data_IF_969064544811
#
_entry.id   IF_969064544811
#
_cell.length_a   1.000
_cell.length_b   1.000
_cell.length_c   1.000
_cell.angle_alpha   90.00
_cell.angle_beta   90.00
_cell.angle_gamma   90.00
#
_symmetry.space_group_name_H-M   'P 1'
#
loop_
_entity.id
_entity.type
_entity.pdbx_description
1 polymer ?
2 water ?
#
# COMPACT_ATOMS: atom_id res chain seq x y z
N UNK A 4 -16.90 12.26 17.04
CA UNK A 4 -17.29 11.88 15.63
C UNK A 4 -16.76 12.84 14.47
N UNK A 5 -16.06 12.41 13.50
CA UNK A 5 -15.51 13.31 12.40
C UNK A 5 -15.85 13.00 11.00
N UNK A 6 -15.32 13.81 10.07
CA UNK A 6 -15.51 13.63 8.66
C UNK A 6 -14.32 12.98 7.99
N UNK A 7 -14.59 11.85 7.33
CA UNK A 7 -13.58 11.08 6.66
C UNK A 7 -13.85 11.04 5.20
N UNK A 8 -12.83 11.25 4.41
CA UNK A 8 -12.94 11.13 2.98
C UNK A 8 -12.25 9.79 2.66
N UNK A 9 -12.95 8.93 1.96
CA UNK A 9 -12.42 7.65 1.55
C UNK A 9 -12.22 7.69 0.08
N UNK A 10 -10.92 7.70 -0.37
CA UNK A 10 -10.61 7.77 -1.77
C UNK A 10 -10.26 6.43 -2.38
N UNK A 11 -11.10 5.97 -3.29
CA UNK A 11 -10.91 4.68 -3.95
C UNK A 11 -11.99 3.78 -3.38
N UNK A 12 -12.84 3.26 -4.27
CA UNK A 12 -13.92 2.41 -3.81
C UNK A 12 -13.79 1.01 -4.39
N UNK A 13 -12.59 0.47 -4.26
CA UNK A 13 -12.29 -0.88 -4.69
C UNK A 13 -12.68 -1.81 -3.50
N UNK A 14 -12.01 -2.97 -3.37
CA UNK A 14 -12.33 -3.84 -2.28
C UNK A 14 -12.15 -3.13 -0.95
N UNK A 15 -10.88 -2.63 -0.72
CA UNK A 15 -10.49 -1.94 0.55
C UNK A 15 -11.34 -0.69 0.86
N UNK A 16 -11.58 0.06 -0.19
CA UNK A 16 -12.34 1.28 -0.14
C UNK A 16 -13.70 0.99 0.37
N UNK A 17 -14.27 -0.10 -0.09
CA UNK A 17 -15.59 -0.54 0.33
C UNK A 17 -15.59 -0.86 1.78
N UNK A 18 -14.59 -1.61 2.20
CA UNK A 18 -14.51 -1.96 3.57
C UNK A 18 -14.32 -0.73 4.51
N UNK A 19 -13.42 0.16 4.17
CA UNK A 19 -13.22 1.32 5.06
C UNK A 19 -14.48 2.21 5.18
N UNK A 20 -15.07 2.47 4.04
CA UNK A 20 -16.26 3.25 3.97
C UNK A 20 -17.39 2.56 4.84
N UNK A 21 -17.57 1.24 4.74
CA UNK A 21 -18.56 0.63 5.59
C UNK A 21 -18.21 0.70 7.03
N UNK A 22 -16.96 0.33 7.32
CA UNK A 22 -16.46 0.31 8.70
C UNK A 22 -16.67 1.65 9.38
N UNK A 23 -16.25 2.70 8.70
CA UNK A 23 -16.36 4.03 9.27
C UNK A 23 -17.78 4.46 9.49
N UNK A 24 -18.64 4.23 8.47
CA UNK A 24 -20.06 4.61 8.53
C UNK A 24 -20.71 3.81 9.65
N UNK A 25 -20.44 2.51 9.74
CA UNK A 25 -21.04 1.73 10.88
C UNK A 25 -20.52 2.18 12.25
N UNK A 26 -19.48 2.94 12.26
CA UNK A 26 -18.94 3.39 13.50
C UNK A 26 -19.37 4.84 13.79
N UNK A 27 -20.39 5.29 13.14
CA UNK A 27 -20.90 6.65 13.39
C UNK A 27 -20.13 7.89 12.90
N UNK A 28 -19.20 7.75 11.95
CA UNK A 28 -18.46 8.92 11.43
C UNK A 28 -19.14 9.34 10.22
N UNK A 29 -18.90 10.58 9.76
CA UNK A 29 -19.44 11.03 8.49
C UNK A 29 -18.49 10.61 7.40
N UNK A 30 -18.99 9.90 6.39
CA UNK A 30 -18.13 9.41 5.33
C UNK A 30 -18.47 9.97 3.98
N UNK A 31 -17.47 10.55 3.35
CA UNK A 31 -17.62 11.04 2.03
C UNK A 31 -16.71 10.16 1.18
N UNK A 32 -17.27 9.48 0.19
CA UNK A 32 -16.47 8.55 -0.63
C UNK A 32 -16.43 8.89 -2.03
N UNK A 33 -15.27 8.63 -2.62
CA UNK A 33 -15.01 8.93 -4.00
C UNK A 33 -14.42 7.77 -4.75
N UNK A 34 -14.61 7.79 -6.03
CA UNK A 34 -13.99 6.89 -6.86
C UNK A 34 -13.94 7.55 -8.21
N UNK A 35 -12.93 7.27 -8.93
CA UNK A 35 -12.78 7.89 -10.23
C UNK A 35 -13.84 7.42 -11.19
N UNK A 36 -14.36 6.21 -10.96
CA UNK A 36 -15.36 5.71 -11.84
C UNK A 36 -16.81 6.11 -11.52
N UNK A 37 -17.34 7.01 -12.36
CA UNK A 37 -18.69 7.58 -12.25
C UNK A 37 -19.75 6.52 -12.28
N UNK A 38 -19.51 5.56 -13.12
CA UNK A 38 -20.42 4.49 -13.26
C UNK A 38 -20.57 3.78 -11.96
N UNK A 39 -19.42 3.46 -11.35
CA UNK A 39 -19.41 2.73 -10.11
C UNK A 39 -20.05 3.56 -9.01
N UNK A 40 -19.78 4.83 -9.02
CA UNK A 40 -20.38 5.63 -8.01
C UNK A 40 -21.86 5.60 -8.22
N UNK A 41 -22.27 5.62 -9.51
CA UNK A 41 -23.70 5.61 -9.86
C UNK A 41 -24.46 4.33 -9.41
N UNK A 42 -23.85 3.18 -9.59
CA UNK A 42 -24.42 1.90 -9.08
C UNK A 42 -24.50 1.88 -7.55
N UNK A 43 -23.49 2.37 -6.85
CA UNK A 43 -23.63 2.33 -5.45
C UNK A 43 -24.77 3.28 -4.98
N UNK A 44 -24.88 4.43 -5.65
CA UNK A 44 -25.93 5.46 -5.32
C UNK A 44 -27.34 4.85 -5.42
N UNK A 45 -27.56 4.09 -6.50
CA UNK A 45 -28.83 3.43 -6.77
C UNK A 45 -29.20 2.49 -5.65
N UNK A 46 -28.23 1.72 -5.22
CA UNK A 46 -28.39 0.71 -4.16
C UNK A 46 -28.67 1.37 -2.85
N UNK A 47 -28.19 2.60 -2.72
CA UNK A 47 -28.40 3.37 -1.50
C UNK A 47 -27.60 2.97 -0.24
N UNK A 48 -26.71 1.99 -0.32
CA UNK A 48 -25.97 1.61 0.86
C UNK A 48 -24.86 0.81 0.46
N UNK A 49 -24.02 0.48 1.43
CA UNK A 49 -22.95 -0.45 1.17
C UNK A 49 -23.26 -1.59 2.16
N UNK A 50 -23.35 -2.83 1.66
CA UNK A 50 -23.65 -3.96 2.52
C UNK A 50 -22.37 -4.64 2.84
N UNK A 51 -22.07 -4.77 4.14
CA UNK A 51 -20.87 -5.47 4.57
C UNK A 51 -21.36 -6.75 5.19
N UNK A 52 -20.66 -7.83 4.93
CA UNK A 52 -21.02 -9.10 5.51
C UNK A 52 -19.82 -9.91 5.74
N UNK A 53 -19.92 -10.89 6.60
CA UNK A 53 -18.75 -11.74 6.84
C UNK A 53 -18.35 -11.67 8.31
N UNK A 54 -17.37 -12.50 8.70
CA UNK A 54 -16.97 -12.56 10.11
C UNK A 54 -16.35 -11.27 10.63
N UNK A 55 -15.56 -10.63 9.78
CA UNK A 55 -14.86 -9.40 10.14
C UNK A 55 -15.72 -8.11 10.22
N UNK A 56 -16.84 -8.04 9.57
CA UNK A 56 -17.62 -6.84 9.59
C UNK A 56 -18.91 -7.10 8.85
N UNK A 57 -20.03 -6.83 9.52
CA UNK A 57 -21.35 -7.03 8.90
C UNK A 57 -22.24 -5.85 9.23
N UNK A 58 -22.90 -5.29 8.22
CA UNK A 58 -23.80 -4.20 8.47
C UNK A 58 -24.17 -3.51 7.18
N UNK A 59 -25.21 -2.67 7.27
CA UNK A 59 -25.69 -1.91 6.13
C UNK A 59 -25.25 -0.44 6.32
N UNK A 60 -24.28 -0.04 5.56
CA UNK A 60 -23.75 1.23 5.74
C UNK A 60 -24.27 2.23 4.82
N UNK A 61 -24.30 3.47 5.35
CA UNK A 61 -24.72 4.63 4.68
C UNK A 61 -23.74 5.79 4.69
N UNK A 62 -22.92 5.86 3.67
CA UNK A 62 -21.99 6.97 3.58
C UNK A 62 -22.85 8.27 3.44
N UNK A 63 -22.32 9.38 3.80
CA UNK A 63 -23.06 10.62 3.68
C UNK A 63 -22.98 11.10 2.30
N UNK A 64 -21.94 10.70 1.59
CA UNK A 64 -21.79 11.14 0.24
C UNK A 64 -20.94 10.20 -0.65
N UNK A 65 -21.36 10.05 -1.91
CA UNK A 65 -20.71 9.27 -2.90
C UNK A 65 -20.49 10.22 -4.10
N UNK A 66 -19.28 10.42 -4.52
CA UNK A 66 -19.14 11.32 -5.62
C UNK A 66 -17.97 10.94 -6.43
N UNK A 67 -17.90 11.43 -7.67
CA UNK A 67 -16.76 11.20 -8.51
C UNK A 67 -16.01 12.50 -8.62
N UNK A 68 -16.37 13.47 -7.77
CA UNK A 68 -15.70 14.78 -7.79
C UNK A 68 -14.71 14.78 -6.64
N UNK A 69 -13.43 14.70 -6.91
CA UNK A 69 -12.51 14.65 -5.78
C UNK A 69 -12.52 15.81 -4.78
N UNK A 70 -12.60 17.03 -5.27
CA UNK A 70 -12.61 18.16 -4.36
C UNK A 70 -13.76 18.15 -3.42
N UNK A 71 -14.92 17.72 -3.90
CA UNK A 71 -16.13 17.67 -3.03
C UNK A 71 -15.94 16.71 -1.88
N UNK A 72 -15.25 15.60 -2.16
CA UNK A 72 -15.01 14.60 -1.12
C UNK A 72 -13.92 15.05 -0.12
N UNK A 73 -12.95 15.78 -0.64
CA UNK A 73 -11.86 16.18 0.17
C UNK A 73 -11.95 17.52 0.92
N UNK A 74 -12.49 18.51 0.25
CA UNK A 74 -12.47 19.81 0.80
C UNK A 74 -12.90 19.93 2.20
N UNK A 75 -13.91 19.18 2.59
CA UNK A 75 -14.42 19.30 3.97
C UNK A 75 -14.10 18.23 4.93
N UNK A 76 -13.27 17.29 4.51
CA UNK A 76 -12.85 16.17 5.35
C UNK A 76 -11.86 16.57 6.47
N UNK A 77 -11.90 15.85 7.57
CA UNK A 77 -10.94 16.04 8.63
C UNK A 77 -9.76 15.04 8.33
N UNK A 78 -10.09 13.84 7.96
CA UNK A 78 -9.12 12.81 7.67
C UNK A 78 -9.41 12.29 6.32
N UNK A 79 -8.35 12.07 5.53
CA UNK A 79 -8.48 11.62 4.21
C UNK A 79 -7.80 10.28 4.07
N UNK A 80 -8.57 9.23 3.77
CA UNK A 80 -7.96 7.90 3.64
C UNK A 80 -7.84 7.55 2.22
N UNK A 81 -6.64 7.26 1.80
CA UNK A 81 -6.45 6.92 0.42
C UNK A 81 -6.30 5.42 0.29
N UNK A 82 -7.17 4.79 -0.49
CA UNK A 82 -7.15 3.33 -0.60
C UNK A 82 -7.14 2.89 -2.00
N UNK A 83 -6.02 3.12 -2.64
CA UNK A 83 -5.85 2.76 -4.05
C UNK A 83 -4.49 2.05 -4.23
N UNK A 84 -4.25 1.55 -5.41
CA UNK A 84 -2.96 0.88 -5.66
C UNK A 84 -1.94 2.03 -5.68
N UNK A 85 -0.82 1.78 -5.01
CA UNK A 85 0.28 2.71 -4.86
C UNK A 85 0.67 3.36 -6.17
N UNK A 86 0.49 2.66 -7.30
CA UNK A 86 0.81 3.29 -8.53
C UNK A 86 -0.06 4.52 -8.80
N UNK A 87 -1.12 4.67 -8.10
CA UNK A 87 -1.95 5.81 -8.34
C UNK A 87 -1.73 6.96 -7.39
N UNK A 88 -0.86 6.78 -6.41
CA UNK A 88 -0.70 7.81 -5.42
C UNK A 88 -0.36 9.16 -5.95
N UNK A 89 0.58 9.18 -6.90
CA UNK A 89 1.03 10.44 -7.48
C UNK A 89 -0.11 11.23 -8.06
N UNK A 90 -0.90 10.59 -8.91
CA UNK A 90 -2.04 11.19 -9.55
C UNK A 90 -2.99 11.75 -8.54
N UNK A 91 -3.24 11.02 -7.48
CA UNK A 91 -4.18 11.53 -6.51
C UNK A 91 -3.65 12.76 -5.81
N UNK A 92 -2.37 12.73 -5.50
CA UNK A 92 -1.80 13.89 -4.79
C UNK A 92 -1.91 15.20 -5.65
N UNK A 93 -1.63 15.07 -6.93
CA UNK A 93 -1.65 16.17 -7.81
C UNK A 93 -3.07 16.69 -7.93
N UNK A 94 -4.02 15.79 -7.97
CA UNK A 94 -5.44 16.16 -8.09
C UNK A 94 -6.12 16.78 -6.92
N UNK A 95 -5.64 16.52 -5.74
CA UNK A 95 -6.29 17.05 -4.54
C UNK A 95 -5.57 18.19 -3.94
N UNK A 96 -4.44 18.50 -4.54
CA UNK A 96 -3.55 19.53 -4.07
C UNK A 96 -4.29 20.83 -3.79
N UNK A 97 -5.12 21.26 -4.74
CA UNK A 97 -5.89 22.49 -4.60
C UNK A 97 -6.96 22.50 -3.53
N UNK A 98 -7.34 21.33 -2.99
CA UNK A 98 -8.44 21.27 -1.99
C UNK A 98 -8.04 21.06 -0.66
N UNK A 99 -6.76 20.76 -0.46
CA UNK A 99 -6.39 20.47 0.92
C UNK A 99 -6.08 21.69 1.70
N UNK A 100 -6.15 21.54 3.01
CA UNK A 100 -5.96 22.63 3.89
C UNK A 100 -5.15 22.24 5.04
N UNK A 101 -4.52 23.24 5.60
CA UNK A 101 -3.68 23.10 6.74
C UNK A 101 -4.59 22.48 7.81
N UNK A 102 -4.09 21.47 8.52
CA UNK A 102 -4.84 20.83 9.59
C UNK A 102 -5.41 19.39 9.25
N UNK A 103 -5.43 19.04 7.97
CA UNK A 103 -5.98 17.73 7.58
C UNK A 103 -4.94 16.65 7.79
N UNK A 104 -5.41 15.44 7.94
CA UNK A 104 -4.57 14.25 8.11
C UNK A 104 -4.82 13.34 6.86
N UNK A 105 -3.75 13.01 6.12
CA UNK A 105 -3.87 12.12 4.94
C UNK A 105 -3.17 10.77 5.31
N UNK A 106 -3.85 9.66 5.04
CA UNK A 106 -3.25 8.35 5.33
C UNK A 106 -3.31 7.48 4.15
N UNK A 107 -2.16 6.98 3.74
CA UNK A 107 -2.04 6.08 2.55
C UNK A 107 -2.12 4.62 3.03
N UNK A 108 -3.10 3.92 2.46
CA UNK A 108 -3.42 2.53 2.86
C UNK A 108 -3.33 1.60 1.69
N UNK A 109 -2.15 1.04 1.47
CA UNK A 109 -0.96 1.33 2.28
C UNK A 109 -0.04 2.26 1.43
N UNK A 110 1.17 2.52 1.91
CA UNK A 110 2.04 3.39 1.14
C UNK A 110 3.03 2.69 0.17
N UNK A 111 3.11 1.36 0.23
CA UNK A 111 4.10 0.61 -0.55
C UNK A 111 5.48 1.29 -0.08
N UNK A 112 6.47 1.32 -0.92
CA UNK A 112 7.74 1.87 -0.50
C UNK A 112 7.81 3.27 -0.97
N UNK A 113 7.80 4.18 0.00
CA UNK A 113 7.95 5.64 -0.24
C UNK A 113 6.64 6.39 -0.60
N UNK A 114 5.48 5.84 -0.22
CA UNK A 114 4.19 6.48 -0.61
C UNK A 114 4.11 7.86 -0.01
N UNK A 115 4.33 7.98 1.31
CA UNK A 115 4.25 9.34 2.00
C UNK A 115 5.28 10.36 1.43
N UNK A 116 6.48 9.89 1.12
CA UNK A 116 7.47 10.76 0.58
C UNK A 116 7.10 11.22 -0.75
N UNK A 117 6.69 10.35 -1.59
CA UNK A 117 6.32 10.76 -2.91
C UNK A 117 5.13 11.72 -2.86
N UNK A 118 4.17 11.38 -2.01
CA UNK A 118 2.98 12.17 -1.81
C UNK A 118 3.37 13.62 -1.36
N UNK A 119 4.20 13.73 -0.32
CA UNK A 119 4.66 15.01 0.17
C UNK A 119 5.31 15.84 -0.96
N UNK A 120 6.20 15.22 -1.71
CA UNK A 120 6.91 15.92 -2.79
C UNK A 120 5.98 16.55 -3.80
N UNK A 121 5.02 15.77 -4.29
CA UNK A 121 4.03 16.28 -5.29
C UNK A 121 3.16 17.49 -4.73
N UNK A 122 2.71 17.37 -3.51
CA UNK A 122 1.91 18.41 -2.85
C UNK A 122 2.71 19.71 -2.71
N UNK A 123 3.97 19.60 -2.34
CA UNK A 123 4.77 20.79 -2.20
C UNK A 123 5.04 21.36 -3.61
N UNK A 124 5.24 20.52 -4.57
CA UNK A 124 5.46 21.03 -5.87
C UNK A 124 4.25 21.73 -6.37
N UNK A 125 3.08 21.39 -5.87
CA UNK A 125 1.87 22.00 -6.39
C UNK A 125 1.38 23.08 -5.49
N UNK A 126 2.28 23.53 -4.61
CA UNK A 126 2.01 24.63 -3.71
C UNK A 126 0.87 24.42 -2.77
N UNK A 127 0.80 23.23 -2.22
CA UNK A 127 -0.20 22.92 -1.25
C UNK A 127 0.27 23.30 0.12
N UNK A 128 -0.68 23.50 1.03
CA UNK A 128 -0.36 23.79 2.41
C UNK A 128 0.35 22.58 3.07
N UNK A 129 1.04 22.79 4.12
CA UNK A 129 1.71 21.70 4.76
C UNK A 129 0.69 20.91 5.53
N UNK A 130 0.68 19.58 5.36
CA UNK A 130 -0.28 18.74 6.08
C UNK A 130 0.48 17.51 6.63
N UNK A 131 -0.13 16.72 7.50
CA UNK A 131 0.53 15.51 8.01
C UNK A 131 0.12 14.36 7.04
N UNK A 132 1.09 13.61 6.56
CA UNK A 132 0.81 12.52 5.64
C UNK A 132 1.35 11.27 6.23
N UNK A 133 0.49 10.29 6.49
CA UNK A 133 0.92 9.02 7.07
C UNK A 133 0.83 7.90 6.06
N UNK A 134 1.34 6.75 6.45
CA UNK A 134 1.26 5.56 5.59
C UNK A 134 1.29 4.30 6.47
N UNK A 135 0.72 3.20 6.01
CA UNK A 135 0.74 1.94 6.78
C UNK A 135 1.38 0.95 5.81
N UNK A 136 2.01 -0.08 6.31
CA UNK A 136 2.64 -0.98 5.35
C UNK A 136 1.70 -2.17 5.05
N UNK A 137 0.60 -2.26 5.79
CA UNK A 137 -0.33 -3.36 5.63
C UNK A 137 -1.71 -2.91 5.26
N UNK A 138 -2.56 -3.86 4.89
CA UNK A 138 -3.98 -3.60 4.59
C UNK A 138 -4.85 -4.00 5.84
N UNK A 139 -5.66 -3.08 6.33
CA UNK A 139 -6.39 -3.37 7.48
C UNK A 139 -7.34 -4.54 7.32
N UNK A 140 -7.93 -4.65 6.14
CA UNK A 140 -8.90 -5.61 5.90
C UNK A 140 -8.51 -6.64 4.91
N UNK A 141 -9.15 -7.83 5.03
CA UNK A 141 -9.03 -8.96 4.03
C UNK A 141 -10.51 -9.06 3.63
N UNK A 142 -10.79 -8.70 2.40
CA UNK A 142 -12.18 -8.58 1.92
C UNK A 142 -12.28 -8.67 0.44
N UNK A 143 -13.50 -8.76 -0.05
CA UNK A 143 -13.69 -8.75 -1.43
C UNK A 143 -15.10 -8.29 -1.65
N UNK A 144 -15.20 -7.37 -2.62
CA UNK A 144 -16.45 -6.77 -3.04
C UNK A 144 -16.86 -7.52 -4.34
N UNK A 145 -17.97 -8.21 -4.30
CA UNK A 145 -18.40 -8.92 -5.46
C UNK A 145 -19.00 -7.91 -6.51
N UNK A 146 -19.55 -6.83 -6.01
CA UNK A 146 -20.10 -5.84 -6.87
C UNK A 146 -20.16 -4.51 -6.05
N UNK A 147 -20.30 -3.41 -6.77
CA UNK A 147 -20.43 -2.09 -6.12
C UNK A 147 -21.56 -2.07 -5.12
N UNK A 148 -21.26 -1.69 -3.91
CA UNK A 148 -22.30 -1.58 -2.93
C UNK A 148 -22.25 -2.76 -2.04
N UNK A 149 -21.31 -3.65 -2.33
CA UNK A 149 -21.17 -4.85 -1.48
C UNK A 149 -19.70 -5.22 -1.21
N UNK A 150 -19.44 -5.78 -0.02
CA UNK A 150 -18.09 -6.22 0.31
C UNK A 150 -18.10 -7.37 1.34
N UNK A 151 -17.33 -8.42 1.04
CA UNK A 151 -17.25 -9.49 2.01
C UNK A 151 -15.95 -9.26 2.80
N UNK A 152 -16.06 -9.19 4.13
CA UNK A 152 -14.92 -8.98 5.01
C UNK A 152 -14.55 -10.16 5.85
N UNK A 153 -13.48 -10.79 5.47
CA UNK A 153 -13.08 -11.97 6.24
C UNK A 153 -12.60 -11.58 7.57
N UNK A 154 -11.73 -10.59 7.58
CA UNK A 154 -11.12 -10.18 8.80
C UNK A 154 -10.54 -8.75 8.77
N UNK A 155 -10.20 -8.29 9.98
CA UNK A 155 -9.65 -7.00 10.24
C UNK A 155 -8.42 -7.21 11.11
N UNK A 156 -7.27 -6.74 10.63
CA UNK A 156 -5.97 -6.85 11.36
C UNK A 156 -6.12 -6.21 12.70
N UNK A 157 -5.48 -6.82 13.70
CA UNK A 157 -5.56 -6.29 15.06
C UNK A 157 -4.52 -5.18 15.34
N UNK A 158 -3.44 -5.14 14.55
CA UNK A 158 -2.37 -4.10 14.79
C UNK A 158 -1.78 -3.74 13.52
N UNK A 159 -1.56 -2.46 13.33
CA UNK A 159 -0.97 -1.97 12.12
C UNK A 159 0.08 -0.90 12.36
N UNK A 160 1.24 -1.07 11.74
CA UNK A 160 2.27 -0.10 11.86
C UNK A 160 1.79 1.15 11.13
N UNK A 161 2.12 2.28 11.67
CA UNK A 161 1.75 3.53 11.09
C UNK A 161 2.89 4.53 11.33
N UNK A 162 3.20 5.33 10.34
CA UNK A 162 4.24 6.35 10.47
C UNK A 162 3.81 7.56 9.70
N UNK A 163 4.29 8.74 10.05
CA UNK A 163 3.95 9.87 9.21
C UNK A 163 5.03 10.90 9.01
N UNK A 164 4.72 11.82 8.11
CA UNK A 164 5.52 13.00 7.81
C UNK A 164 4.64 14.22 8.28
N UNK A 165 5.13 14.96 9.26
CA UNK A 165 6.40 14.73 9.92
C UNK A 165 6.23 13.76 11.10
N UNK A 166 7.27 13.00 11.39
CA UNK A 166 7.25 12.01 12.45
C UNK A 166 6.83 12.47 13.83
N UNK A 167 7.05 13.74 14.13
CA UNK A 167 6.71 14.22 15.45
C UNK A 167 5.20 14.31 15.57
N UNK A 168 4.53 14.35 14.44
CA UNK A 168 3.07 14.48 14.47
C UNK A 168 2.39 13.11 14.57
N UNK A 169 3.15 12.04 14.73
CA UNK A 169 2.58 10.74 14.84
C UNK A 169 1.54 10.66 15.95
N UNK A 170 1.87 11.22 17.12
CA UNK A 170 0.91 11.17 18.29
C UNK A 170 -0.44 11.89 18.07
N UNK A 171 -0.34 13.08 17.50
CA UNK A 171 -1.46 13.89 17.19
C UNK A 171 -2.34 13.15 16.17
N UNK A 172 -1.72 12.68 15.13
CA UNK A 172 -2.37 11.91 14.10
C UNK A 172 -3.18 10.79 14.77
N UNK A 173 -2.52 10.01 15.60
CA UNK A 173 -3.16 8.88 16.24
C UNK A 173 -4.12 9.30 17.26
N UNK A 174 -3.93 10.51 17.76
CA UNK A 174 -4.88 11.04 18.73
C UNK A 174 -6.22 11.28 17.97
N UNK A 175 -6.10 11.76 16.71
CA UNK A 175 -7.20 12.03 15.81
C UNK A 175 -8.10 10.83 15.43
N UNK A 176 -7.47 9.74 14.96
CA UNK A 176 -8.21 8.54 14.48
C UNK A 176 -8.37 7.41 15.52
N UNK A 177 -7.71 7.58 16.67
CA UNK A 177 -7.63 6.61 17.72
C UNK A 177 -8.91 5.91 18.19
N UNK A 178 -9.96 6.67 18.30
CA UNK A 178 -11.25 6.19 18.74
C UNK A 178 -11.91 5.20 17.75
N UNK A 179 -11.68 5.43 16.47
CA UNK A 179 -12.25 4.68 15.38
C UNK A 179 -11.33 3.65 14.80
N UNK A 180 -10.03 3.96 14.83
CA UNK A 180 -9.04 3.06 14.26
C UNK A 180 -7.92 2.76 15.24
N UNK A 181 -8.23 2.11 16.35
CA UNK A 181 -7.20 1.84 17.34
C UNK A 181 -6.18 0.81 16.92
N UNK A 182 -6.31 0.28 15.70
CA UNK A 182 -5.40 -0.76 15.19
C UNK A 182 -4.04 -0.19 14.83
N UNK A 183 -4.01 1.09 14.48
CA UNK A 183 -2.78 1.74 14.07
C UNK A 183 -1.80 1.95 15.22
N UNK A 184 -0.58 1.56 15.02
CA UNK A 184 0.45 1.69 16.00
C UNK A 184 1.63 2.37 15.30
N UNK A 185 2.09 3.43 15.96
CA UNK A 185 3.18 4.27 15.46
C UNK A 185 4.53 3.59 15.47
N UNK A 186 5.25 3.72 14.39
CA UNK A 186 6.58 3.20 14.39
C UNK A 186 7.45 4.50 14.24
N UNK A 187 8.74 4.34 14.18
CA UNK A 187 9.66 5.49 14.20
C UNK A 187 9.45 6.51 13.16
N UNK A 188 9.49 6.10 11.94
CA UNK A 188 9.31 7.02 10.88
C UNK A 188 8.83 6.21 9.64
N UNK A 189 8.59 6.92 8.55
CA UNK A 189 8.15 6.33 7.29
C UNK A 189 9.17 5.42 6.64
N UNK A 190 10.45 5.50 7.02
CA UNK A 190 11.44 4.53 6.45
C UNK A 190 11.05 3.12 6.99
N UNK A 191 10.62 3.07 8.22
CA UNK A 191 10.23 1.80 8.79
C UNK A 191 9.05 1.18 8.05
N UNK A 192 8.00 1.93 7.84
CA UNK A 192 6.85 1.36 7.14
C UNK A 192 7.21 1.06 5.69
N UNK A 193 7.84 2.01 5.01
CA UNK A 193 8.20 1.81 3.62
C UNK A 193 9.17 0.61 3.36
N UNK A 194 10.07 0.33 4.32
CA UNK A 194 11.04 -0.79 4.15
C UNK A 194 10.43 -2.15 4.57
N UNK A 195 9.21 -2.08 5.09
CA UNK A 195 8.48 -3.26 5.48
C UNK A 195 7.48 -3.60 4.35
N UNK A 196 7.97 -3.62 3.16
CA UNK A 196 7.14 -3.93 2.01
C UNK A 196 7.44 -5.43 1.58
N UNK A 197 6.72 -6.28 2.19
CA UNK A 197 6.86 -7.68 1.98
C UNK A 197 6.46 -8.05 0.57
N UNK A 198 5.49 -7.32 0.02
CA UNK A 198 5.07 -7.60 -1.36
C UNK A 198 6.13 -7.39 -2.39
N UNK A 199 7.07 -6.54 -2.11
CA UNK A 199 8.10 -6.31 -3.08
C UNK A 199 8.91 -7.61 -3.17
N UNK A 200 8.90 -8.38 -2.10
CA UNK A 200 9.64 -9.70 -2.10
C UNK A 200 8.78 -10.86 -2.69
N UNK A 201 7.57 -11.00 -2.18
CA UNK A 201 6.66 -12.06 -2.53
C UNK A 201 5.96 -12.04 -3.78
N UNK A 202 5.87 -10.89 -4.46
CA UNK A 202 5.15 -10.83 -5.70
C UNK A 202 5.95 -10.89 -6.97
N UNK A 203 6.89 -9.98 -7.16
CA UNK A 203 7.64 -10.01 -8.42
C UNK A 203 8.44 -11.32 -8.66
N UNK A 204 9.20 -11.74 -7.68
CA UNK A 204 10.03 -12.92 -7.95
C UNK A 204 9.32 -14.21 -8.35
N UNK A 205 8.39 -14.63 -7.52
CA UNK A 205 7.70 -15.89 -7.80
C UNK A 205 6.95 -15.77 -9.09
N UNK A 206 6.45 -14.59 -9.41
CA UNK A 206 5.79 -14.46 -10.69
C UNK A 206 6.76 -14.62 -11.81
N UNK A 207 7.92 -14.02 -11.66
CA UNK A 207 8.90 -14.16 -12.71
C UNK A 207 9.27 -15.67 -12.93
N UNK A 208 9.37 -16.39 -11.84
CA UNK A 208 9.77 -17.78 -11.89
C UNK A 208 8.64 -18.70 -12.32
N UNK A 209 7.47 -18.09 -12.57
CA UNK A 209 6.28 -18.81 -13.10
C UNK A 209 5.77 -18.07 -14.34
N UNK A 210 6.66 -17.32 -14.96
CA UNK A 210 6.27 -16.46 -16.11
C UNK A 210 5.47 -17.15 -17.16
N UNK A 211 5.93 -18.32 -17.59
CA UNK A 211 5.22 -18.98 -18.67
C UNK A 211 3.82 -19.44 -18.25
N UNK A 212 3.72 -19.95 -17.06
CA UNK A 212 2.44 -20.40 -16.51
C UNK A 212 1.51 -19.25 -16.50
N UNK A 213 2.00 -18.11 -16.04
CA UNK A 213 1.13 -16.91 -15.93
C UNK A 213 0.73 -16.40 -17.37
N UNK A 214 1.70 -16.25 -18.26
CA UNK A 214 1.41 -15.75 -19.56
C UNK A 214 0.44 -16.62 -20.25
N UNK A 215 0.60 -17.93 -20.07
CA UNK A 215 -0.27 -18.90 -20.75
C UNK A 215 -1.59 -19.07 -20.04
N UNK A 216 -1.76 -18.49 -18.88
CA UNK A 216 -3.02 -18.59 -18.18
C UNK A 216 -3.21 -19.99 -17.62
N UNK A 217 -2.12 -20.73 -17.45
CA UNK A 217 -2.18 -22.08 -16.87
C UNK A 217 -2.40 -21.97 -15.34
N UNK A 218 -3.57 -22.42 -14.88
CA UNK A 218 -3.95 -22.29 -13.48
C UNK A 218 -3.04 -22.94 -12.53
N UNK A 219 -2.77 -22.26 -11.42
CA UNK A 219 -1.93 -22.78 -10.36
C UNK A 219 -2.18 -21.99 -9.13
N UNK A 220 -1.93 -22.59 -7.96
CA UNK A 220 -2.11 -21.92 -6.67
C UNK A 220 -0.84 -21.12 -6.53
N UNK A 221 -0.97 -19.85 -6.45
CA UNK A 221 0.18 -18.98 -6.40
C UNK A 221 1.19 -19.35 -5.32
N UNK A 222 0.73 -19.39 -4.10
CA UNK A 222 1.57 -19.73 -2.98
C UNK A 222 1.89 -21.20 -2.88
N UNK A 223 0.89 -22.02 -2.96
CA UNK A 223 1.07 -23.44 -2.81
C UNK A 223 1.90 -24.12 -3.85
N UNK A 224 1.71 -23.76 -5.12
CA UNK A 224 2.44 -24.38 -6.22
C UNK A 224 3.50 -23.50 -6.89
N UNK A 225 3.39 -22.18 -6.70
CA UNK A 225 4.31 -21.26 -7.36
C UNK A 225 5.60 -21.09 -6.61
N UNK A 226 5.52 -21.39 -5.30
CA UNK A 226 6.69 -21.24 -4.43
C UNK A 226 7.19 -22.60 -3.91
N UNK A 227 8.10 -23.21 -4.64
CA UNK A 227 8.68 -24.43 -4.22
C UNK A 227 9.91 -24.08 -3.25
N UNK A 228 10.51 -25.08 -2.66
CA UNK A 228 11.58 -24.78 -1.70
C UNK A 228 12.67 -23.89 -2.20
N UNK A 229 13.17 -24.13 -3.42
CA UNK A 229 14.25 -23.33 -3.97
C UNK A 229 13.75 -21.91 -4.31
N UNK A 230 12.50 -21.82 -4.70
CA UNK A 230 11.91 -20.49 -5.00
C UNK A 230 11.77 -19.77 -3.67
N UNK A 231 11.38 -20.50 -2.60
CA UNK A 231 11.28 -19.82 -1.31
C UNK A 231 12.74 -19.39 -0.84
N UNK A 232 13.71 -20.24 -1.08
CA UNK A 232 15.04 -19.92 -0.64
C UNK A 232 15.56 -18.67 -1.38
N UNK A 233 15.30 -18.59 -2.69
CA UNK A 233 15.74 -17.44 -3.48
C UNK A 233 15.04 -16.20 -2.90
N UNK A 234 13.74 -16.30 -2.62
CA UNK A 234 13.03 -15.14 -2.06
C UNK A 234 13.66 -14.72 -0.77
N UNK A 235 14.15 -15.69 0.02
CA UNK A 235 14.76 -15.33 1.27
C UNK A 235 16.04 -14.52 1.04
N UNK A 236 16.78 -14.84 -0.03
CA UNK A 236 18.03 -14.10 -0.31
C UNK A 236 17.69 -12.67 -0.79
N UNK A 237 16.57 -12.52 -1.49
CA UNK A 237 16.11 -11.16 -1.89
C UNK A 237 15.67 -10.37 -0.60
N UNK A 238 14.99 -11.06 0.33
CA UNK A 238 14.55 -10.45 1.51
C UNK A 238 15.72 -9.94 2.34
N UNK A 239 16.79 -10.69 2.32
CA UNK A 239 17.97 -10.35 3.07
C UNK A 239 18.52 -9.00 2.58
N UNK A 240 18.37 -8.73 1.28
CA UNK A 240 18.84 -7.44 0.71
C UNK A 240 17.97 -6.30 1.29
N UNK A 241 16.67 -6.54 1.41
CA UNK A 241 15.76 -5.54 1.97
C UNK A 241 16.16 -5.26 3.35
N UNK A 242 16.42 -6.30 4.09
CA UNK A 242 16.79 -6.16 5.49
C UNK A 242 18.13 -5.40 5.73
N UNK A 243 19.08 -5.68 4.87
CA UNK A 243 20.40 -5.05 4.89
C UNK A 243 20.21 -3.58 4.61
N UNK A 244 19.24 -3.24 3.76
CA UNK A 244 18.95 -1.80 3.48
C UNK A 244 18.35 -1.14 4.78
N UNK A 245 17.42 -1.81 5.44
CA UNK A 245 16.82 -1.30 6.66
C UNK A 245 17.91 -1.13 7.72
N UNK A 246 18.78 -2.13 7.85
CA UNK A 246 19.84 -2.01 8.91
C UNK A 246 20.75 -0.82 8.68
N UNK A 247 21.05 -0.51 7.42
CA UNK A 247 21.86 0.65 7.10
C UNK A 247 21.19 2.01 7.54
N UNK A 248 19.92 2.00 7.94
CA UNK A 248 19.30 3.25 8.39
C UNK A 248 19.06 3.11 9.82
N UNK A 249 19.62 2.06 10.41
CA UNK A 249 19.37 1.78 11.80
C UNK A 249 17.93 1.31 12.18
N UNK A 250 17.28 0.59 11.28
CA UNK A 250 15.97 0.11 11.59
C UNK A 250 15.97 -1.39 11.73
N UNK A 251 15.05 -1.92 12.54
CA UNK A 251 14.88 -3.38 12.68
C UNK A 251 13.44 -3.68 12.18
N UNK A 252 13.32 -3.90 10.88
CA UNK A 252 12.08 -4.22 10.25
C UNK A 252 12.09 -5.76 10.27
N UNK A 253 10.90 -6.39 10.26
CA UNK A 253 10.82 -7.86 10.29
C UNK A 253 11.05 -8.51 8.94
N UNK A 254 11.61 -9.71 8.98
CA UNK A 254 11.87 -10.50 7.79
C UNK A 254 10.50 -10.99 7.32
N UNK A 255 10.45 -11.51 6.11
CA UNK A 255 9.25 -12.04 5.61
C UNK A 255 8.72 -13.09 6.59
N UNK A 256 9.62 -13.94 7.11
CA UNK A 256 9.21 -14.98 8.08
C UNK A 256 8.61 -14.37 9.29
N UNK A 257 9.27 -13.37 9.85
CA UNK A 257 8.71 -12.71 11.01
C UNK A 257 7.38 -12.08 10.64
N UNK A 258 7.28 -11.53 9.44
CA UNK A 258 6.01 -10.94 9.07
C UNK A 258 4.82 -11.96 9.16
N UNK A 259 5.14 -13.24 9.02
CA UNK A 259 4.04 -14.32 9.13
C UNK A 259 3.93 -14.84 10.58
N UNK A 267 8.05 -19.94 11.62
CA UNK A 267 8.46 -20.59 10.40
C UNK A 267 9.90 -20.26 10.21
N UNK A 268 10.67 -21.25 9.91
CA UNK A 268 12.08 -21.03 9.73
C UNK A 268 12.40 -20.61 8.27
N UNK A 269 11.42 -20.80 7.38
CA UNK A 269 11.66 -20.50 6.00
C UNK A 269 10.42 -19.93 5.43
N UNK A 270 10.57 -19.34 4.26
CA UNK A 270 9.43 -18.77 3.59
C UNK A 270 8.56 -19.91 3.11
N UNK A 271 9.21 -20.96 2.63
CA UNK A 271 8.45 -22.09 2.15
C UNK A 271 7.52 -22.66 3.23
N UNK A 272 8.05 -22.82 4.44
CA UNK A 272 7.28 -23.33 5.52
C UNK A 272 6.10 -22.42 5.82
N UNK A 273 6.38 -21.13 5.94
CA UNK A 273 5.37 -20.09 6.23
C UNK A 273 4.13 -20.07 5.26
N UNK A 274 4.44 -20.15 4.01
CA UNK A 274 3.52 -20.08 2.97
C UNK A 274 2.72 -21.40 2.82
N UNK A 275 3.43 -22.52 2.83
CA UNK A 275 2.77 -23.80 2.73
C UNK A 275 1.84 -24.02 3.88
N UNK A 276 2.18 -23.42 5.01
CA UNK A 276 1.39 -23.56 6.21
C UNK A 276 0.23 -22.58 6.52
N UNK A 277 0.01 -21.54 5.71
CA UNK A 277 -1.11 -20.66 6.03
C UNK A 277 -2.35 -21.09 5.23
N UNK A 278 -3.39 -21.56 5.91
CA UNK A 278 -4.61 -22.04 5.23
C UNK A 278 -5.28 -20.97 4.48
N UNK A 279 -4.97 -19.72 4.83
CA UNK A 279 -5.50 -18.50 4.15
C UNK A 279 -5.14 -18.41 2.65
N UNK A 280 -4.03 -19.10 2.28
CA UNK A 280 -3.45 -19.13 0.92
C UNK A 280 -4.04 -20.26 0.10
N UNK A 281 -4.89 -21.05 0.75
CA UNK A 281 -5.64 -22.12 0.11
C UNK A 281 -6.65 -21.47 -0.86
N UNK A 282 -6.43 -21.68 -2.14
CA UNK A 282 -7.32 -21.14 -3.13
C UNK A 282 -6.89 -19.88 -3.87
N UNK A 283 -5.71 -19.36 -3.55
CA UNK A 283 -5.23 -18.16 -4.25
C UNK A 283 -4.55 -18.58 -5.60
N UNK A 284 -5.08 -18.09 -6.72
CA UNK A 284 -4.51 -18.44 -8.02
C UNK A 284 -3.43 -17.47 -8.42
N UNK A 285 -2.53 -17.94 -9.28
CA UNK A 285 -1.48 -17.10 -9.74
C UNK A 285 -2.12 -16.22 -10.82
N UNK A 286 -1.35 -15.29 -11.36
CA UNK A 286 -1.83 -14.41 -12.40
C UNK A 286 -2.14 -15.22 -13.63
N UNK A 287 -3.11 -14.75 -14.39
CA UNK A 287 -3.46 -15.40 -15.59
C UNK A 287 -2.96 -14.73 -16.81
N UNK A 288 -2.13 -13.72 -16.62
CA UNK A 288 -1.45 -13.02 -17.74
C UNK A 288 -0.32 -12.23 -17.11
N UNK A 289 0.47 -11.58 -17.96
CA UNK A 289 1.61 -10.80 -17.44
C UNK A 289 1.32 -9.40 -17.17
N UNK A 290 0.10 -8.99 -17.41
CA UNK A 290 -0.28 -7.61 -17.12
C UNK A 290 -0.83 -7.64 -15.71
N UNK A 291 0.02 -7.98 -14.79
CA UNK A 291 -0.38 -8.15 -13.40
C UNK A 291 0.28 -7.12 -12.45
N UNK A 292 -0.45 -6.81 -11.39
CA UNK A 292 -0.04 -5.87 -10.38
C UNK A 292 1.19 -6.36 -9.72
N UNK A 293 1.35 -7.69 -9.72
CA UNK A 293 2.54 -8.29 -9.03
C UNK A 293 3.77 -7.78 -9.72
N UNK A 294 3.63 -7.32 -10.96
CA UNK A 294 4.75 -6.71 -11.61
C UNK A 294 4.54 -5.17 -11.55
N UNK A 295 3.51 -4.72 -12.19
CA UNK A 295 3.26 -3.28 -12.27
C UNK A 295 3.31 -2.50 -10.98
N UNK A 296 2.69 -2.99 -9.96
CA UNK A 296 2.73 -2.26 -8.77
C UNK A 296 3.96 -2.61 -7.93
N UNK A 297 4.22 -3.90 -7.77
CA UNK A 297 5.26 -4.30 -6.83
C UNK A 297 6.66 -4.07 -7.28
N UNK A 298 6.81 -3.92 -8.55
CA UNK A 298 8.13 -3.58 -9.06
C UNK A 298 8.31 -2.02 -8.94
N UNK A 299 7.37 -1.26 -9.50
CA UNK A 299 7.47 0.25 -9.44
C UNK A 299 7.54 0.84 -8.10
N UNK A 300 6.72 0.33 -7.19
CA UNK A 300 6.63 0.87 -5.84
C UNK A 300 7.25 0.00 -4.79
N UNK A 301 8.06 -0.97 -5.25
CA UNK A 301 8.71 -1.82 -4.29
C UNK A 301 10.15 -2.04 -4.67
N UNK A 302 10.37 -2.83 -5.68
CA UNK A 302 11.78 -3.13 -6.07
C UNK A 302 12.57 -1.93 -6.49
N UNK A 303 11.94 -1.06 -7.28
CA UNK A 303 12.62 0.11 -7.77
C UNK A 303 13.19 0.99 -6.68
N UNK A 304 12.34 1.37 -5.72
CA UNK A 304 12.79 2.26 -4.63
C UNK A 304 13.79 1.58 -3.71
N UNK A 305 13.62 0.28 -3.54
CA UNK A 305 14.54 -0.51 -2.71
C UNK A 305 15.91 -0.45 -3.32
N UNK A 306 15.98 -0.71 -4.62
CA UNK A 306 17.25 -0.64 -5.32
C UNK A 306 17.85 0.79 -5.19
N UNK A 307 17.04 1.80 -5.41
CA UNK A 307 17.50 3.17 -5.37
C UNK A 307 18.02 3.44 -4.01
N UNK A 308 17.29 3.04 -3.00
CA UNK A 308 17.73 3.27 -1.66
C UNK A 308 19.11 2.59 -1.33
N UNK A 309 19.25 1.33 -1.66
CA UNK A 309 20.46 0.61 -1.39
C UNK A 309 21.60 1.35 -2.06
N UNK A 310 21.37 1.82 -3.28
CA UNK A 310 22.41 2.57 -3.99
C UNK A 310 22.85 3.77 -3.09
N UNK A 311 21.90 4.48 -2.52
CA UNK A 311 22.21 5.61 -1.63
C UNK A 311 23.08 5.24 -0.42
N UNK A 312 22.58 4.33 0.41
CA UNK A 312 23.29 3.91 1.62
C UNK A 312 24.41 2.97 1.28
N UNK A 313 24.70 2.85 -0.03
CA UNK A 313 25.79 2.01 -0.51
C UNK A 313 25.67 0.52 0.01
N UNK A 314 24.50 -0.07 -0.15
CA UNK A 314 24.26 -1.49 0.29
C UNK A 314 23.97 -2.25 -1.05
N UNK A 315 24.71 -3.32 -1.35
CA UNK A 315 24.48 -4.01 -2.65
C UNK A 315 23.16 -4.76 -2.74
N UNK A 316 22.54 -4.72 -3.88
CA UNK A 316 21.27 -5.39 -4.05
C UNK A 316 21.31 -6.09 -5.43
N UNK A 317 22.30 -6.95 -5.61
CA UNK A 317 22.45 -7.71 -6.86
C UNK A 317 21.21 -8.57 -7.23
N UNK A 318 20.58 -9.17 -6.23
CA UNK A 318 19.41 -10.01 -6.53
C UNK A 318 18.23 -9.15 -6.82
N UNK A 319 17.95 -8.19 -6.00
CA UNK A 319 16.85 -7.29 -6.36
C UNK A 319 17.06 -6.72 -7.81
N UNK A 320 18.27 -6.26 -8.10
CA UNK A 320 18.55 -5.72 -9.43
C UNK A 320 18.37 -6.68 -10.55
N UNK A 321 18.77 -7.94 -10.33
CA UNK A 321 18.66 -8.95 -11.31
C UNK A 321 17.20 -9.22 -11.63
N UNK A 322 16.39 -9.29 -10.60
CA UNK A 322 14.97 -9.52 -10.79
C UNK A 322 14.35 -8.36 -11.52
N UNK A 323 14.68 -7.16 -11.05
CA UNK A 323 14.21 -5.93 -11.67
C UNK A 323 14.58 -5.91 -13.15
N UNK A 324 15.82 -6.11 -13.47
CA UNK A 324 16.20 -6.09 -14.89
C UNK A 324 15.52 -7.17 -15.80
N UNK A 325 15.36 -8.35 -15.26
CA UNK A 325 14.72 -9.42 -16.06
C UNK A 325 13.18 -9.11 -16.31
N UNK A 326 12.52 -8.63 -15.28
CA UNK A 326 11.12 -8.30 -15.44
C UNK A 326 10.93 -7.15 -16.46
N UNK A 327 11.79 -6.13 -16.37
CA UNK A 327 11.67 -5.01 -17.30
C UNK A 327 11.76 -5.49 -18.73
N UNK A 328 12.70 -6.35 -18.98
CA UNK A 328 12.85 -6.80 -20.32
C UNK A 328 11.82 -7.77 -20.65
N UNK A 329 11.43 -8.56 -19.66
CA UNK A 329 10.46 -9.57 -19.96
C UNK A 329 9.16 -8.83 -20.47
N UNK A 330 8.79 -7.72 -19.86
CA UNK A 330 7.59 -7.07 -20.30
C UNK A 330 7.80 -5.75 -20.98
N UNK A 331 9.01 -5.51 -21.44
CA UNK A 331 9.27 -4.26 -22.16
C UNK A 331 8.80 -2.99 -21.45
N UNK A 332 9.12 -2.88 -20.19
CA UNK A 332 8.74 -1.70 -19.37
C UNK A 332 9.97 -1.28 -18.62
N UNK A 333 10.37 -0.03 -18.81
CA UNK A 333 11.51 0.49 -18.15
C UNK A 333 11.10 0.92 -16.75
N UNK A 334 11.07 -0.03 -15.87
CA UNK A 334 10.68 0.28 -14.53
C UNK A 334 11.63 1.20 -13.75
N UNK A 335 12.93 1.17 -14.10
CA UNK A 335 13.88 2.01 -13.39
C UNK A 335 13.57 3.50 -13.71
N UNK A 336 12.96 3.74 -14.84
CA UNK A 336 12.60 5.08 -15.18
C UNK A 336 11.20 5.40 -14.66
N UNK A 337 10.25 4.48 -14.85
CA UNK A 337 8.88 4.75 -14.42
C UNK A 337 8.50 4.52 -13.01
N UNK A 338 9.31 3.79 -12.24
CA UNK A 338 8.97 3.50 -10.86
C UNK A 338 9.37 4.62 -9.96
N UNK A 339 9.36 4.36 -8.68
CA UNK A 339 9.70 5.38 -7.68
C UNK A 339 11.22 5.55 -7.47
N UNK A 340 11.80 6.55 -8.10
CA UNK A 340 13.23 6.85 -7.99
C UNK A 340 13.47 7.76 -6.84
N UNK A 341 14.74 7.90 -6.39
CA UNK A 341 15.04 8.77 -5.29
C UNK A 341 14.49 10.16 -5.58
N UNK A 342 14.48 10.50 -6.85
CA UNK A 342 14.01 11.82 -7.26
C UNK A 342 12.53 12.04 -6.99
N UNK A 343 11.72 11.05 -7.36
CA UNK A 343 10.28 11.09 -7.08
C UNK A 343 10.00 11.13 -5.58
N UNK A 344 10.90 10.59 -4.77
CA UNK A 344 10.70 10.62 -3.33
C UNK A 344 11.22 11.88 -2.69
N UNK A 345 11.86 12.73 -3.50
CA UNK A 345 12.43 13.97 -2.97
C UNK A 345 13.67 13.66 -2.08
N UNK A 346 14.43 12.63 -2.46
CA UNK A 346 15.61 12.23 -1.67
C UNK A 346 16.95 12.32 -2.48
N UNK A 347 16.84 12.81 -3.72
CA UNK A 347 17.97 12.96 -4.62
C UNK A 347 19.10 13.79 -3.99
N UNK A 348 20.33 13.23 -4.02
CA UNK A 348 21.53 13.88 -3.50
C UNK A 348 21.66 13.94 -1.98
N UNK A 349 20.87 13.14 -1.28
CA UNK A 349 20.94 13.09 0.18
C UNK A 349 21.80 11.92 0.57
N UNK A 350 22.55 12.09 1.63
CA UNK A 350 23.40 11.06 2.14
C UNK A 350 22.50 10.20 3.02
N UNK A 351 22.95 9.01 3.30
CA UNK A 351 22.19 8.16 4.14
C UNK A 351 21.59 8.94 5.35
N UNK A 352 22.39 9.86 5.91
CA UNK A 352 21.96 10.64 7.10
C UNK A 352 20.99 11.70 6.72
N UNK A 353 21.18 12.22 5.50
CA UNK A 353 20.29 13.23 4.99
C UNK A 353 18.92 12.59 4.78
N UNK A 354 18.91 11.38 4.31
CA UNK A 354 17.65 10.73 4.14
C UNK A 354 17.00 10.50 5.51
N UNK A 355 17.78 10.15 6.50
CA UNK A 355 17.17 9.94 7.76
C UNK A 355 16.64 11.24 8.24
N UNK A 356 17.38 12.31 7.98
CA UNK A 356 16.91 13.65 8.47
C UNK A 356 15.65 14.15 7.73
N UNK A 357 15.48 13.75 6.47
CA UNK A 357 14.31 14.18 5.70
C UNK A 357 12.95 13.63 6.19
N UNK A 358 12.98 12.50 6.88
CA UNK A 358 11.77 11.85 7.37
C UNK A 358 11.42 12.19 8.76
N UNK A 359 12.34 12.84 9.44
CA UNK A 359 12.00 13.29 10.74
C UNK A 359 11.38 14.64 10.43
#
# INVERSE_FOLDING_TARGET
MIESKTYAVLGLGNGGHAFAAYLALKGQSVLAWDIDAQRIKEIQDRGAIIAEGPGLAGTAHPDLLTSDIGLAVKDADVILIVVPAIHHASIAANIASYISEGQLIILNPGATGGALEFRKILRENGAPEVTIGETSSMLFTCRSERPGQVTVNAIKGAMDFACLPAAKAGWALEQIGSVLPQYVAVENVLHTSLTNVNAVMHPLPTLLNAARCESGTPFQYYLEGITPSVGSLAEKVDAERIAIAKAFDLNVPSVCEWYKESYGQSPATIYEAVQGNPAYRGIAGPINLNTRYFFEDVSTGLVPLSELGRAVNVPTPLIDAVLDLISSLIDTDFRKEGRTLEKLGLSGLTAAGIRSAVE
#
